data_IF_560400293848
#
_entry.id   IF_560400293848
#
_cell.length_a   1.000
_cell.length_b   1.000
_cell.length_c   1.000
_cell.angle_alpha   90.00
_cell.angle_beta   90.00
_cell.angle_gamma   90.00
#
_symmetry.space_group_name_H-M   'P 1'
#
loop_
_entity.id
_entity.type
_entity.pdbx_description
1 polymer ?
#
# COMPACT_ATOMS: atom_id res chain seq x y z
N UNK A 1 -8.78 -37.31 -4.04
CA UNK A 1 -8.48 -35.31 -3.84
C UNK A 1 -9.84 -34.64 -3.75
N UNK A 2 -10.21 -34.35 -2.47
CA UNK A 2 -11.38 -34.07 -2.17
C UNK A 2 -11.26 -32.44 -2.35
N UNK A 3 -12.60 -31.61 -2.49
CA UNK A 3 -12.44 -30.21 -2.72
C UNK A 3 -13.86 -30.03 -2.08
N UNK A 4 -13.63 -28.84 -1.31
CA UNK A 4 -14.86 -27.89 -0.64
C UNK A 4 -15.12 -26.77 -1.04
N UNK A 5 -16.06 -26.71 -2.23
CA UNK A 5 -16.71 -24.91 -2.83
C UNK A 5 -17.10 -24.55 -1.47
N UNK A 6 -16.79 -23.44 -1.20
CA UNK A 6 -17.18 -22.39 -0.13
C UNK A 6 -17.58 -20.64 -0.74
N UNK A 7 -18.98 -20.45 -0.19
CA UNK A 7 -18.47 -18.80 -0.88
C UNK A 7 -18.19 -18.18 0.76
N UNK A 8 -17.79 -17.30 0.21
CA UNK A 8 -17.17 -16.67 1.59
C UNK A 8 -16.92 -14.80 1.81
N UNK A 9 -18.13 -14.78 2.66
CA UNK A 9 -18.37 -13.18 2.65
C UNK A 9 -17.38 -12.36 3.53
N UNK A 10 -16.41 -11.31 3.37
CA UNK A 10 -15.69 -11.05 4.30
C UNK A 10 -15.90 -8.85 3.91
N UNK A 11 -16.38 -8.28 4.72
CA UNK A 11 -17.10 -7.25 4.76
C UNK A 11 -18.37 -6.94 3.86
N UNK A 12 -17.99 -6.24 2.30
CA UNK A 12 -19.17 -6.13 1.91
C UNK A 12 -19.18 -7.13 0.44
N UNK A 13 -18.50 -8.27 0.26
CA UNK A 13 -17.63 -8.79 -0.76
C UNK A 13 -17.60 -10.38 -0.45
N UNK A 14 -18.33 -10.70 -1.71
CA UNK A 14 -19.08 -12.23 -1.56
C UNK A 14 -17.40 -12.77 -2.68
N UNK A 15 -16.60 -13.91 -2.16
CA UNK A 15 -15.83 -14.76 -2.91
C UNK A 15 -16.26 -16.15 -2.88
N UNK A 16 -15.88 -17.02 -3.88
CA UNK A 16 -15.62 -18.46 -3.99
C UNK A 16 -14.17 -19.03 -3.62
N UNK A 17 -14.43 -19.49 -2.77
CA UNK A 17 -13.40 -20.35 -2.21
C UNK A 17 -13.30 -22.01 -1.78
N UNK A 18 -12.40 -22.24 -3.12
CA UNK A 18 -12.13 -23.95 -3.44
C UNK A 18 -11.08 -24.71 -2.39
N UNK A 19 -11.25 -24.82 -1.47
CA UNK A 19 -11.09 -25.80 -0.37
C UNK A 19 -10.47 -27.06 -0.90
N UNK A 20 -8.80 -27.71 -1.35
CA UNK A 20 -8.68 -28.64 -1.29
C UNK A 20 -8.18 -29.36 0.04
N UNK A 21 -8.41 -31.05 -0.04
CA UNK A 21 -8.68 -31.28 1.38
C UNK A 21 -8.23 -33.17 1.38
N UNK A 22 -7.83 -33.61 1.51
CA UNK A 22 -7.29 -35.08 1.63
C UNK A 22 -8.59 -35.60 2.38
N UNK A 23 -9.40 -35.15 2.87
CA UNK A 23 -10.62 -35.50 4.05
C UNK A 23 -11.87 -35.25 2.86
N UNK A 24 -13.16 -36.02 3.13
CA UNK A 24 -13.70 -35.91 2.76
C UNK A 24 -14.92 -35.24 3.50
N UNK A 25 -14.50 -34.80 5.11
CA UNK A 25 -15.10 -34.08 5.68
C UNK A 25 -13.67 -33.34 6.67
N UNK A 26 -13.19 -31.72 6.03
CA UNK A 26 -12.22 -31.19 6.55
C UNK A 26 -12.30 -30.56 8.28
N UNK A 27 -11.49 -30.15 9.06
CA UNK A 27 -11.56 -29.56 10.29
C UNK A 27 -11.44 -27.63 10.10
N UNK A 28 -12.23 -27.42 10.58
CA UNK A 28 -12.13 -25.87 10.67
C UNK A 28 -10.91 -25.55 10.73
N UNK A 29 -9.52 -26.25 11.49
CA UNK A 29 -8.38 -25.73 11.22
C UNK A 29 -7.61 -25.48 9.89
N UNK A 30 -8.03 -26.67 9.02
CA UNK A 30 -8.01 -26.33 7.36
C UNK A 30 -8.78 -25.72 6.51
N UNK A 31 -9.99 -25.62 7.15
CA UNK A 31 -10.63 -23.96 6.55
C UNK A 31 -9.68 -22.82 7.14
N UNK A 32 -9.56 -22.70 8.51
CA UNK A 32 -8.79 -21.60 8.89
C UNK A 32 -7.30 -21.00 8.19
N UNK A 33 -6.84 -22.25 8.10
CA UNK A 33 -4.94 -21.88 7.21
C UNK A 33 -5.16 -21.64 5.80
N UNK A 34 -6.43 -22.50 5.63
CA UNK A 34 -6.75 -21.71 3.85
C UNK A 34 -7.30 -20.57 3.67
N UNK A 35 -8.35 -19.74 4.51
CA UNK A 35 -8.08 -18.62 4.67
C UNK A 35 -7.66 -17.60 4.71
N UNK A 36 -6.41 -18.02 5.72
CA UNK A 36 -5.24 -17.26 5.68
C UNK A 36 -4.50 -17.11 4.49
N UNK A 37 -4.12 -18.23 3.82
CA UNK A 37 -3.22 -18.25 2.67
C UNK A 37 -4.00 -16.89 1.49
N UNK A 38 -5.44 -17.16 1.42
CA UNK A 38 -6.04 -17.05 0.22
C UNK A 38 -6.54 -15.64 0.49
N UNK A 39 -7.13 -15.11 1.67
CA UNK A 39 -7.31 -13.77 2.42
C UNK A 39 -6.52 -12.89 3.35
N UNK A 40 -5.36 -13.55 3.36
CA UNK A 40 -4.48 -12.68 4.34
C UNK A 40 -4.65 -12.59 5.72
N UNK A 41 -5.41 -13.17 6.08
CA UNK A 41 -6.20 -12.83 7.63
C UNK A 41 -5.74 -13.86 9.01
N UNK A 42 -4.68 -13.44 9.63
CA UNK A 42 -4.36 -14.15 10.56
C UNK A 42 -5.54 -15.09 11.01
N UNK A 43 -4.87 -16.47 11.57
CA UNK A 43 -5.85 -17.06 12.41
C UNK A 43 -6.54 -16.56 13.09
N UNK A 44 -5.18 -16.51 14.43
CA UNK A 44 -5.94 -15.38 15.37
C UNK A 44 -6.75 -14.57 15.40
N UNK A 45 -6.66 -13.40 14.08
CA UNK A 45 -7.95 -12.76 14.00
C UNK A 45 -8.94 -12.81 13.56
N UNK A 46 -9.42 -13.94 12.52
CA UNK A 46 -9.93 -14.74 11.84
C UNK A 46 -11.39 -15.16 13.17
N UNK A 47 -12.88 -14.45 12.59
CA UNK A 47 -13.79 -15.09 13.32
C UNK A 47 -14.64 -15.40 12.08
N UNK A 48 -14.62 -17.15 11.71
CA UNK A 48 -15.75 -17.91 10.93
C UNK A 48 -16.72 -17.71 11.60
N UNK A 49 -17.92 -17.22 11.39
CA UNK A 49 -19.48 -17.06 11.38
C UNK A 49 -20.22 -18.02 10.31
N UNK A 50 -20.79 -18.68 10.82
CA UNK A 50 -22.16 -20.08 10.10
C UNK A 50 -23.07 -19.88 10.34
N UNK A 51 -24.09 -19.66 10.40
CA UNK A 51 -25.69 -19.56 11.08
C UNK A 51 -26.00 -19.00 12.36
N UNK A 52 -24.93 -17.89 12.60
CA UNK A 52 -24.39 -17.22 13.86
C UNK A 52 -23.41 -18.08 14.30
N UNK A 53 -23.06 -19.37 14.64
CA UNK A 53 -22.08 -19.79 15.29
C UNK A 53 -20.67 -19.30 14.43
N UNK A 54 -20.17 -19.71 16.08
CA UNK A 54 -18.52 -18.68 15.58
C UNK A 54 -17.63 -19.85 15.46
N UNK A 55 -16.89 -20.19 14.98
CA UNK A 55 -16.80 -21.54 14.99
C UNK A 55 -14.84 -21.29 15.08
N UNK A 56 -14.47 -20.09 15.39
CA UNK A 56 -12.67 -19.82 15.50
C UNK A 56 -12.02 -20.66 16.51
N UNK A 57 -12.87 -21.01 17.65
CA UNK A 57 -12.31 -21.32 18.79
C UNK A 57 -12.10 -23.37 19.12
N UNK A 58 -12.36 -23.50 17.51
CA UNK A 58 -12.97 -24.99 17.30
C UNK A 58 -12.07 -25.61 16.44
N UNK A 59 -10.29 -25.25 16.61
CA UNK A 59 -9.74 -26.05 15.33
C UNK A 59 -9.87 -27.10 14.96
N UNK A 60 -9.69 -28.43 16.31
CA UNK A 60 -10.33 -29.66 15.91
C UNK A 60 -11.59 -30.41 15.21
N UNK A 61 -12.34 -29.52 15.15
CA UNK A 61 -14.01 -29.47 14.82
C UNK A 61 -14.25 -30.08 13.60
N UNK A 62 -15.14 -30.88 12.98
CA UNK A 62 -15.41 -31.17 11.76
C UNK A 62 -16.32 -29.94 11.28
N UNK A 63 -16.17 -29.59 10.05
CA UNK A 63 -17.22 -28.71 9.31
C UNK A 63 -18.45 -29.48 9.10
N UNK A 64 -18.23 -30.51 8.64
CA UNK A 64 -20.29 -31.47 8.32
C UNK A 64 -21.32 -31.54 9.56
N UNK A 65 -20.44 -31.07 11.05
CA UNK A 65 -21.09 -31.78 11.83
C UNK A 65 -21.70 -29.73 11.94
N UNK A 66 -21.23 -28.78 11.55
CA UNK A 66 -22.00 -27.43 11.24
C UNK A 66 -22.99 -27.74 10.22
N UNK A 67 -22.82 -28.77 9.89
CA UNK A 67 -23.85 -28.71 7.82
C UNK A 67 -22.94 -27.91 7.16
N UNK A 68 -21.91 -27.59 7.47
CA UNK A 68 -21.40 -27.22 5.77
C UNK A 68 -20.45 -28.14 5.23
N UNK A 69 -21.24 -27.34 4.14
CA UNK A 69 -20.94 -28.19 2.77
C UNK A 69 -20.70 -27.28 1.67
N UNK A 70 -20.81 -27.87 0.66
CA UNK A 70 -19.99 -27.29 -1.09
C UNK A 70 -21.23 -26.18 -1.27
N UNK A 71 -21.06 -25.18 -1.63
CA UNK A 71 -21.76 -24.02 -2.07
C UNK A 71 -22.04 -23.08 -0.63
N UNK A 72 -21.48 -23.31 0.38
CA UNK A 72 -22.60 -23.17 2.07
C UNK A 72 -21.34 -21.81 2.06
N UNK A 73 -22.37 -20.62 2.61
CA UNK A 73 -22.28 -19.26 2.41
C UNK A 73 -21.56 -19.34 4.05
N UNK A 74 -20.38 -19.03 4.12
CA UNK A 74 -19.69 -18.88 5.74
C UNK A 74 -19.40 -17.09 5.80
N UNK A 75 -19.50 -16.52 6.91
CA UNK A 75 -18.77 -15.37 6.82
C UNK A 75 -17.60 -15.18 7.66
N UNK A 76 -16.59 -14.66 7.23
CA UNK A 76 -15.38 -14.33 7.80
C UNK A 76 -14.79 -12.66 8.29
N UNK A 77 -14.92 -12.68 9.70
CA UNK A 77 -14.53 -11.23 10.35
C UNK A 77 -13.38 -11.11 10.52
N UNK A 78 -12.27 -10.62 10.24
CA UNK A 78 -11.42 -10.01 10.64
C UNK A 78 -10.26 -9.17 9.95
N UNK A 79 -9.40 -8.71 10.21
CA UNK A 79 -8.84 -7.57 9.74
C UNK A 79 -7.52 -8.45 8.75
N UNK A 80 -7.70 -8.08 7.65
CA UNK A 80 -6.34 -8.93 6.50
C UNK A 80 -5.62 -7.87 7.17
N UNK A 81 -4.30 -8.68 6.94
CA UNK A 81 -2.80 -8.40 7.37
C UNK A 81 -2.89 -7.43 6.45
N UNK A 82 -1.93 -5.99 6.31
CA UNK A 82 -1.90 -5.52 5.36
C UNK A 82 -0.83 -6.24 4.43
N UNK A 83 -1.03 -6.37 3.16
CA UNK A 83 -0.04 -7.13 2.70
C UNK A 83 0.97 -6.46 2.34
N UNK A 84 2.28 -6.72 3.37
CA UNK A 84 3.96 -6.36 3.88
C UNK A 84 4.22 -7.01 1.87
N UNK A 85 3.77 -7.71 0.84
CA UNK A 85 3.81 -7.95 -0.22
C UNK A 85 3.90 -6.99 -1.47
N UNK A 86 2.46 -6.12 -1.06
CA UNK A 86 2.56 -5.41 -2.17
C UNK A 86 2.81 -3.67 -1.56
N UNK A 87 4.08 -2.62 -1.82
CA UNK A 87 4.52 -2.08 -1.20
C UNK A 87 3.79 -0.60 -1.96
N UNK A 88 3.31 0.18 -1.35
CA UNK A 88 2.76 1.58 -2.23
C UNK A 88 3.86 2.16 -2.59
N UNK A 89 3.99 2.73 -3.51
CA UNK A 89 4.93 3.58 -4.13
C UNK A 89 4.49 4.82 -4.69
N UNK A 90 5.66 5.59 -4.88
CA UNK A 90 5.03 7.11 -4.96
C UNK A 90 5.89 8.00 -6.27
N UNK A 91 5.88 8.34 -7.46
CA UNK A 91 6.68 9.32 -8.01
C UNK A 91 6.11 10.59 -7.88
N UNK A 92 6.27 11.53 -7.37
CA UNK A 92 6.44 13.10 -7.56
C UNK A 92 6.76 13.75 -8.11
N UNK A 93 6.38 15.18 -9.47
CA UNK A 93 7.24 15.47 -9.83
C UNK A 93 6.69 16.73 -10.06
N UNK A 94 7.75 17.36 -9.84
CA UNK A 94 7.15 19.28 -10.36
C UNK A 94 8.31 19.42 -11.74
N UNK A 95 7.48 19.59 -12.76
CA UNK A 95 8.10 20.12 -13.91
C UNK A 95 8.59 21.55 -14.58
N UNK A 96 8.14 22.52 -13.35
CA UNK A 96 9.27 23.40 -13.31
C UNK A 96 9.86 24.28 -12.28
N UNK A 97 10.34 25.41 -12.80
CA UNK A 97 11.09 26.25 -11.42
C UNK A 97 10.96 27.63 -11.58
N UNK A 98 11.88 28.61 -11.08
CA UNK A 98 11.44 30.01 -10.53
C UNK A 98 10.60 30.26 -9.67
N UNK A 99 10.49 31.08 -8.79
CA UNK A 99 10.08 32.35 -8.17
C UNK A 99 8.27 32.00 -9.09
N UNK A 100 8.42 32.64 -9.77
CA UNK A 100 6.36 32.74 -10.54
C UNK A 100 5.80 31.19 -10.50
N UNK A 101 6.54 30.06 -10.49
CA UNK A 101 6.02 28.82 -10.35
C UNK A 101 6.14 27.98 -9.53
N UNK A 102 6.27 28.95 -8.65
CA UNK A 102 6.15 28.25 -6.73
C UNK A 102 5.23 27.31 -6.32
N UNK A 103 3.61 27.43 -7.00
CA UNK A 103 2.82 26.61 -6.86
C UNK A 103 3.00 24.83 -6.84
N UNK A 104 4.21 24.44 -8.03
CA UNK A 104 4.25 23.20 -8.36
C UNK A 104 5.29 22.61 -7.91
N UNK A 105 5.89 23.16 -6.99
CA UNK A 105 7.00 22.72 -6.15
C UNK A 105 6.57 22.87 -4.91
N UNK A 106 5.36 23.26 -4.58
CA UNK A 106 4.65 23.47 -3.19
C UNK A 106 3.63 22.11 -2.73
N UNK A 107 2.88 21.28 -4.23
CA UNK A 107 2.24 20.89 -4.36
C UNK A 107 2.54 19.57 -4.22
N UNK A 108 3.91 19.44 -4.83
CA UNK A 108 4.74 18.41 -4.87
C UNK A 108 5.08 18.06 -3.03
N UNK A 109 5.76 18.91 -2.76
CA UNK A 109 5.85 18.94 -1.23
C UNK A 109 4.60 18.70 -0.21
N UNK A 110 3.37 19.68 -0.51
CA UNK A 110 2.61 18.80 0.45
C UNK A 110 2.27 17.61 -0.08
N UNK A 111 2.36 17.02 -1.33
CA UNK A 111 2.17 15.72 -1.77
C UNK A 111 2.63 14.73 -0.96
N UNK A 112 3.75 14.83 -0.63
CA UNK A 112 5.57 14.35 -0.24
C UNK A 112 4.29 14.08 1.69
N UNK A 113 3.71 15.43 1.93
CA UNK A 113 3.66 15.45 3.38
C UNK A 113 2.14 14.30 3.83
N UNK A 114 1.52 14.48 2.67
CA UNK A 114 0.21 13.23 2.70
C UNK A 114 1.13 11.89 2.94
N UNK A 115 1.64 11.85 2.02
CA UNK A 115 1.93 10.31 1.78
C UNK A 115 2.81 10.00 2.91
N UNK A 116 4.14 10.46 3.53
CA UNK A 116 4.40 10.63 4.32
C UNK A 116 3.87 10.03 5.69
N UNK A 117 2.61 10.93 6.29
CA UNK A 117 2.19 11.15 7.36
C UNK A 117 1.17 9.71 7.20
N UNK A 118 1.05 9.19 5.98
CA UNK A 118 -0.33 8.14 5.89
C UNK A 118 1.06 6.39 5.56
N UNK A 119 2.08 7.13 6.17
CA UNK A 119 2.46 5.29 6.09
C UNK A 119 3.51 4.97 5.09
N UNK A 120 3.85 5.79 4.15
CA UNK A 120 4.48 5.65 3.09
C UNK A 120 6.03 5.37 3.20
N UNK A 121 6.87 4.86 3.50
CA UNK A 121 8.51 4.99 3.64
C UNK A 121 8.84 5.95 3.28
N UNK A 122 10.09 6.63 3.02
CA UNK A 122 10.96 7.58 1.96
C UNK A 122 11.51 7.04 1.21
N UNK A 123 11.67 5.49 1.75
CA UNK A 123 12.14 4.49 0.41
C UNK A 123 11.54 4.14 -0.61
N UNK A 124 10.12 4.39 -0.47
CA UNK A 124 9.05 4.28 -1.18
C UNK A 124 8.47 5.16 -2.23
N UNK A 125 8.76 6.53 -1.88
CA UNK A 125 8.77 8.02 -2.47
C UNK A 125 9.73 8.35 -2.92
N UNK A 126 9.41 8.65 -4.43
CA UNK A 126 10.55 9.54 -5.30
C UNK A 126 9.87 10.69 -5.46
N UNK A 127 11.18 11.96 -5.42
CA UNK A 127 11.32 13.21 -5.13
C UNK A 127 11.85 13.67 -6.63
N UNK A 128 11.06 14.19 -7.73
CA UNK A 128 11.71 15.26 -8.73
C UNK A 128 11.20 16.79 -8.72
N UNK A 129 11.91 17.44 -7.92
CA UNK A 129 11.65 18.83 -8.03
C UNK A 129 12.76 19.78 -8.63
N UNK A 130 12.48 21.04 -8.72
CA UNK A 130 14.07 21.69 -9.17
C UNK A 130 14.65 22.31 -7.71
N UNK A 131 13.99 22.17 -6.96
CA UNK A 131 14.46 22.66 -5.86
C UNK A 131 15.30 24.46 -5.49
N UNK A 132 14.42 25.09 -5.93
CA UNK A 132 15.11 26.67 -6.27
C UNK A 132 14.43 27.29 -5.07
N UNK A 133 13.56 27.03 -4.31
CA UNK A 133 12.29 27.60 -3.59
C UNK A 133 12.68 28.27 -2.56
N UNK A 134 12.55 26.95 -1.47
CA UNK A 134 12.98 27.17 -0.38
C UNK A 134 14.10 28.14 0.17
N UNK A 135 15.41 28.37 -0.35
CA UNK A 135 16.79 28.85 -0.19
C UNK A 135 16.76 30.45 -1.40
N UNK A 136 15.20 30.37 -2.14
CA UNK A 136 15.08 31.63 -3.24
C UNK A 136 15.34 33.05 -2.29
N UNK A 137 16.07 34.01 -3.22
CA UNK A 137 16.37 35.53 -2.28
C UNK A 137 14.64 36.04 -2.76
N UNK A 138 13.88 35.77 -3.08
CA UNK A 138 12.56 36.39 -3.23
C UNK A 138 11.48 35.26 -1.94
N UNK A 139 12.21 34.33 -1.51
CA UNK A 139 11.39 34.02 -0.21
C UNK A 139 11.32 34.39 1.23
N UNK A 140 10.36 35.44 1.71
CA UNK A 140 10.86 35.64 2.31
C UNK A 140 10.96 35.40 4.22
N UNK A 141 10.44 33.77 4.33
CA UNK A 141 10.66 32.59 4.52
C UNK A 141 11.55 31.51 4.61
N UNK A 142 13.06 32.05 4.66
CA UNK A 142 13.91 31.02 4.02
C UNK A 142 13.66 29.61 4.48
N UNK A 143 14.04 28.70 3.90
CA UNK A 143 13.63 26.92 4.70
C UNK A 143 12.43 26.99 4.63
N UNK A 144 11.51 27.58 4.15
CA UNK A 144 9.94 27.48 4.32
C UNK A 144 9.00 27.43 3.19
N UNK A 145 8.45 26.67 2.79
CA UNK A 145 7.46 26.40 1.63
C UNK A 145 6.24 26.37 2.09
N UNK A 146 5.15 26.94 1.92
CA UNK A 146 3.83 26.59 2.29
C UNK A 146 2.99 26.51 0.73
N UNK A 147 1.79 25.75 0.99
CA UNK A 147 0.79 25.48 0.01
C UNK A 147 -0.53 26.05 0.32
N UNK A 148 -0.83 27.00 1.21
CA UNK A 148 -1.60 27.70 1.19
C UNK A 148 -1.52 28.51 1.78
N UNK A 149 -2.30 29.78 1.85
CA UNK A 149 -2.24 30.81 2.88
C UNK A 149 -2.29 30.25 4.21
N UNK A 150 -1.44 31.19 5.44
CA UNK A 150 -1.74 31.04 6.75
C UNK A 150 -1.20 29.25 6.84
N UNK A 151 -0.45 27.92 6.19
CA UNK A 151 -0.37 26.60 5.97
C UNK A 151 1.02 26.92 6.67
N UNK A 152 1.10 25.65 7.06
CA UNK A 152 2.30 24.98 7.74
C UNK A 152 3.62 25.13 6.71
N UNK A 153 5.09 24.15 7.38
CA UNK A 153 5.66 23.95 6.31
C UNK A 153 5.66 22.48 5.51
N UNK A 154 5.49 23.09 4.60
CA UNK A 154 5.42 21.47 3.32
C UNK A 154 6.96 21.05 3.00
N UNK A 155 8.17 21.78 3.18
CA UNK A 155 9.69 21.36 2.74
C UNK A 155 9.91 20.35 3.57
N UNK A 156 10.17 20.86 5.00
CA UNK A 156 10.79 19.65 6.05
C UNK A 156 10.50 18.61 5.82
N UNK A 157 11.51 17.60 5.42
CA UNK A 157 11.54 16.23 5.24
C UNK A 157 11.32 15.70 3.82
N UNK A 158 11.12 16.88 3.12
CA UNK A 158 10.90 16.04 1.83
C UNK A 158 12.15 15.77 1.15
N UNK A 159 12.80 14.13 0.00
CA UNK A 159 13.63 13.92 -0.09
C UNK A 159 13.80 14.23 -1.57
N UNK A 160 15.21 15.16 -1.75
CA UNK A 160 15.41 15.67 -3.17
C UNK A 160 16.37 14.49 -3.89
N UNK A 161 15.38 13.62 -3.97
CA UNK A 161 16.20 12.14 -4.66
C UNK A 161 16.67 12.92 -6.35
N UNK A 162 15.90 13.67 -6.62
CA UNK A 162 16.47 14.64 -8.27
C UNK A 162 16.45 16.00 -8.28
N UNK A 163 16.95 16.69 -8.36
CA UNK A 163 17.01 17.94 -8.42
C UNK A 163 17.61 19.01 -9.63
N UNK A 164 17.30 20.13 -9.56
CA UNK A 164 17.91 21.25 -10.31
C UNK A 164 18.07 20.40 -11.71
N UNK A 165 18.95 20.11 -12.34
CA UNK A 165 19.27 20.06 -13.95
C UNK A 165 19.03 18.46 -13.95
N UNK A 166 18.73 17.98 -13.07
CA UNK A 166 18.48 16.15 -12.98
C UNK A 166 17.13 15.64 -13.13
N UNK A 167 16.10 17.19 -12.83
CA UNK A 167 14.47 16.82 -13.14
C UNK A 167 14.44 16.76 -14.73
N UNK A 168 14.47 15.57 -15.60
CA UNK A 168 14.48 15.55 -17.17
C UNK A 168 13.33 14.40 -17.57
N UNK A 169 12.94 14.81 -18.54
CA UNK A 169 11.79 13.56 -19.39
C UNK A 169 12.70 11.99 -19.48
N UNK A 170 13.87 12.69 -19.56
CA UNK A 170 14.84 10.77 -19.14
C UNK A 170 15.04 9.83 -18.13
N UNK A 171 15.27 11.22 -16.95
CA UNK A 171 15.55 10.96 -15.91
C UNK A 171 13.60 10.43 -15.31
N UNK A 172 12.84 10.81 -15.61
CA UNK A 172 11.55 10.37 -15.39
C UNK A 172 11.29 9.04 -15.74
N UNK A 173 11.51 9.17 -16.97
CA UNK A 173 11.82 7.21 -17.55
C UNK A 173 11.81 6.48 -16.89
N UNK A 174 13.19 7.26 -16.19
CA UNK A 174 13.90 5.72 -15.81
C UNK A 174 13.60 5.52 -14.63
N UNK A 175 13.34 6.18 -14.19
CA UNK A 175 12.48 5.97 -12.48
C UNK A 175 11.04 5.21 -12.49
N UNK A 176 10.26 5.53 -13.47
CA UNK A 176 9.43 4.98 -14.15
C UNK A 176 9.84 3.42 -14.14
N UNK A 177 10.57 3.12 -15.23
CA UNK A 177 10.67 1.77 -15.21
C UNK A 177 11.57 0.98 -14.70
N UNK A 178 12.30 1.72 -13.59
CA UNK A 178 12.88 0.80 -12.57
C UNK A 178 14.37 0.68 -13.11
N UNK A 179 15.20 1.69 -13.88
CA UNK A 179 16.29 1.45 -14.78
C UNK A 179 17.38 1.86 -13.74
N UNK A 180 17.82 1.17 -12.35
CA UNK A 180 18.80 1.79 -11.56
C UNK A 180 20.18 2.25 -12.31
N UNK A 181 20.54 1.09 -13.80
CA UNK A 181 21.37 1.24 -13.79
C UNK A 181 22.22 3.04 -14.89
N UNK A 182 20.76 2.98 -15.23
CA UNK A 182 20.64 4.18 -15.97
C UNK A 182 20.76 5.52 -15.37
N UNK A 183 20.71 5.41 -14.20
CA UNK A 183 20.83 6.85 -13.12
C UNK A 183 21.80 6.45 -12.18
N UNK A 184 22.57 5.66 -12.33
CA UNK A 184 24.03 5.62 -11.04
C UNK A 184 24.77 7.44 -11.48
N UNK A 185 24.61 7.91 -10.57
CA UNK A 185 25.48 8.90 -10.28
C UNK A 185 24.84 10.23 -10.70
N UNK A 186 23.67 10.32 -10.83
CA UNK A 186 22.55 10.52 -10.88
C UNK A 186 21.69 11.51 -9.74
N UNK A 187 21.24 12.39 -9.03
CA UNK A 187 20.54 12.60 -7.76
C UNK A 187 21.02 11.51 -6.77
N UNK A 188 19.68 10.89 -5.90
CA UNK A 188 20.12 10.05 -5.51
C UNK A 188 19.95 8.16 -5.88
N UNK A 189 19.73 7.91 -6.98
CA UNK A 189 19.40 6.81 -8.04
C UNK A 189 18.50 6.20 -7.41
N UNK A 190 17.20 6.79 -7.20
CA UNK A 190 16.20 6.03 -6.35
C UNK A 190 15.48 5.72 -7.70
N UNK A 191 14.89 4.51 -7.99
CA UNK A 191 14.07 4.28 -9.03
C UNK A 191 12.31 3.59 -8.25
N UNK A 192 11.64 3.00 -8.98
CA UNK A 192 10.50 2.16 -8.99
C UNK A 192 11.41 0.79 -9.21
N UNK A 193 10.43 -0.08 -7.81
CA UNK A 193 11.03 -1.72 -7.81
C UNK A 193 9.70 -2.56 -7.85
#
# INVERSE_FOLDING_TARGET
>A
MHFLKLQVQCGGDINELILPTKSSDPSVEELQQYIEQQLNIPIHKQHIIFKGQNLHRKPDEKLRQYGITNSSLIRVVGCKQRCTWAANWAVLVAGSNGWYNYRHQADVCHAYQILHKNGIPDSNIIVMMYDDLAKNVENPTKGIIINHPNGTDVYHGVPHDYTHLEVTPKNFMHVLLGEKAALQGVGSGKVLQ
#
